data_IF_804982905801
#
_entry.id   IF_804982905801
#
_cell.length_a   1.000
_cell.length_b   1.000
_cell.length_c   1.000
_cell.angle_alpha   90.00
_cell.angle_beta   90.00
_cell.angle_gamma   90.00
#
_symmetry.space_group_name_H-M   'P 1'
#
loop_
_entity.id
_entity.type
_entity.pdbx_description
1 polymer ?
#
# COMPACT_ATOMS: atom_id res chain seq x y z
N UNK A 1 19.74 2.41 5.27
CA UNK A 1 19.40 1.26 6.60
C UNK A 1 18.27 1.08 6.27
N UNK A 2 18.10 -0.68 6.32
CA UNK A 2 16.69 -0.87 6.14
C UNK A 2 15.98 -1.06 7.55
N UNK A 3 15.10 0.17 8.12
CA UNK A 3 14.24 0.48 9.09
C UNK A 3 12.71 0.27 9.00
N UNK A 4 12.11 0.31 10.08
CA UNK A 4 10.84 0.33 10.13
C UNK A 4 9.99 1.93 9.75
N UNK A 5 10.79 2.67 9.95
CA UNK A 5 10.47 3.89 9.08
C UNK A 5 10.46 4.20 7.81
N UNK A 6 11.83 3.60 7.64
CA UNK A 6 11.14 3.45 5.78
C UNK A 6 10.91 2.68 5.57
N UNK A 7 10.40 1.48 6.11
CA UNK A 7 9.13 1.19 5.86
C UNK A 7 7.61 1.48 5.96
N UNK A 8 7.41 2.10 6.46
CA UNK A 8 6.36 3.20 6.99
C UNK A 8 6.09 4.05 5.46
N UNK A 9 7.25 4.47 5.56
CA UNK A 9 6.82 5.76 4.27
C UNK A 9 6.52 4.65 2.71
N UNK A 10 7.36 3.76 2.57
CA UNK A 10 6.95 2.90 1.40
C UNK A 10 5.80 2.84 1.54
N UNK A 11 5.42 1.47 2.87
CA UNK A 11 4.10 1.58 2.50
C UNK A 11 2.37 2.25 2.41
N UNK A 12 3.03 3.62 3.09
CA UNK A 12 2.52 4.65 2.93
C UNK A 12 2.36 5.33 1.29
N UNK A 13 3.09 5.48 1.00
CA UNK A 13 3.45 5.61 -0.98
C UNK A 13 3.13 4.56 -1.36
N UNK A 14 3.19 3.17 -1.55
CA UNK A 14 1.94 1.91 -2.30
C UNK A 14 0.55 2.23 -1.78
N UNK A 15 -0.21 2.34 -0.60
CA UNK A 15 -1.46 2.94 -0.37
C UNK A 15 -2.20 3.73 -1.17
N UNK A 16 -1.06 4.77 -1.12
CA UNK A 16 -1.22 6.29 -1.96
C UNK A 16 -1.21 6.01 -3.19
N UNK A 17 -0.32 5.20 -4.13
CA UNK A 17 -0.24 4.71 -5.65
C UNK A 17 -1.22 4.17 -5.75
N UNK A 18 -1.91 3.10 -4.96
CA UNK A 18 -2.90 2.31 -5.58
C UNK A 18 -4.53 2.75 -5.24
N UNK A 19 -4.09 4.30 -4.45
CA UNK A 19 -5.73 4.87 -4.17
C UNK A 19 -6.10 5.92 -5.66
N UNK A 20 -4.68 6.24 -5.87
CA UNK A 20 -4.72 6.87 -7.52
C UNK A 20 -4.79 6.05 -8.52
N UNK A 21 -4.38 4.65 -9.00
CA UNK A 21 -4.83 3.67 -9.39
C UNK A 21 -6.15 3.99 -9.65
N UNK A 22 -6.83 3.55 -8.23
CA UNK A 22 -8.24 3.44 -8.46
C UNK A 22 -8.91 4.68 -9.04
N UNK A 23 -8.81 5.91 -8.53
CA UNK A 23 -9.05 7.14 -9.22
C UNK A 23 -8.89 7.02 -10.76
N UNK A 24 -7.75 6.93 -11.29
CA UNK A 24 -7.28 6.92 -12.75
C UNK A 24 -8.00 5.95 -13.86
N UNK A 25 -8.61 4.65 -12.76
CA UNK A 25 -9.44 3.44 -13.46
C UNK A 25 -10.81 3.73 -13.64
N UNK A 26 -11.58 4.65 -12.58
CA UNK A 26 -12.80 5.39 -12.75
C UNK A 26 -13.05 6.45 -13.60
N UNK A 27 -11.99 7.37 -13.57
CA UNK A 27 -11.74 8.07 -15.00
C UNK A 27 -11.73 7.73 -16.46
N UNK A 28 -10.80 6.62 -16.36
CA UNK A 28 -10.78 5.72 -17.64
C UNK A 28 -12.27 5.19 -18.01
N UNK A 29 -13.03 4.80 -17.02
CA UNK A 29 -14.11 4.23 -17.34
C UNK A 29 -15.20 5.26 -17.81
N UNK A 30 -15.22 6.49 -17.14
CA UNK A 30 -16.54 7.43 -17.98
C UNK A 30 -15.92 8.14 -19.05
N UNK A 31 -14.64 8.18 -19.47
CA UNK A 31 -13.97 8.53 -20.98
C UNK A 31 -14.56 7.58 -21.62
N UNK A 32 -14.25 6.51 -21.69
CA UNK A 32 -14.83 5.22 -22.69
C UNK A 32 -16.30 5.15 -22.92
N UNK A 33 -16.92 5.12 -21.50
CA UNK A 33 -18.50 5.33 -21.42
C UNK A 33 -18.75 7.15 -23.02
N UNK A 34 -18.04 8.00 -22.62
CA UNK A 34 -18.31 9.21 -23.39
C UNK A 34 -17.82 8.73 -24.53
N UNK A 35 -16.47 7.99 -25.22
CA UNK A 35 -16.21 8.03 -26.06
C UNK A 35 -17.42 6.99 -27.40
N UNK A 36 -17.94 5.79 -26.31
CA UNK A 36 -18.83 5.18 -27.17
C UNK A 36 -20.05 5.58 -27.04
N UNK A 37 -20.60 6.69 -26.57
CA UNK A 37 -21.50 7.56 -26.77
C UNK A 37 -21.47 8.57 -27.79
N UNK A 38 -20.65 8.82 -27.99
CA UNK A 38 -20.01 10.18 -29.06
C UNK A 38 -20.71 10.03 -30.41
N UNK A 39 -20.47 9.02 -30.97
CA UNK A 39 -21.14 8.48 -32.06
C UNK A 39 -22.64 8.81 -32.86
N UNK A 40 -23.16 8.93 -31.15
CA UNK A 40 -24.99 8.12 -31.54
C UNK A 40 -25.04 10.02 -31.25
N UNK A 41 -24.58 10.84 -30.54
CA UNK A 41 -25.01 12.22 -29.98
C UNK A 41 -24.69 13.44 -31.27
N UNK A 42 -23.17 12.84 -31.66
CA UNK A 42 -22.95 14.05 -32.84
C UNK A 42 -23.49 14.47 -34.03
N UNK A 43 -24.14 13.31 -34.55
CA UNK A 43 -25.01 14.26 -35.72
C UNK A 43 -26.50 15.32 -35.30
N UNK A 44 -27.02 15.08 -33.64
CA UNK A 44 -27.93 15.54 -33.36
C UNK A 44 -27.39 17.00 -32.78
N UNK A 45 -25.75 16.64 -32.20
CA UNK A 45 -25.62 18.07 -31.41
C UNK A 45 -24.55 19.05 -32.51
N UNK A 46 -24.39 18.81 -33.64
CA UNK A 46 -23.61 18.99 -34.95
C UNK A 46 -25.01 19.69 -35.90
N UNK A 47 -25.90 19.18 -35.60
CA UNK A 47 -27.01 19.87 -36.26
C UNK A 47 -27.76 20.75 -35.08
N UNK A 48 -27.66 20.64 -34.29
CA UNK A 48 -28.13 21.50 -33.33
C UNK A 48 -27.14 22.88 -33.11
N UNK A 49 -26.28 22.83 -33.31
CA UNK A 49 -24.99 24.02 -33.44
C UNK A 49 -25.24 24.34 -34.63
N UNK A 50 -25.23 23.87 -36.16
CA UNK A 50 -25.74 24.93 -37.11
C UNK A 50 -26.47 25.44 -37.03
N UNK A 51 -28.06 24.86 -36.19
CA UNK A 51 -29.20 25.92 -36.50
C UNK A 51 -29.31 27.07 -34.88
N UNK A 52 -28.29 26.81 -34.33
CA UNK A 52 -28.50 28.56 -33.71
C UNK A 52 -27.02 28.78 -33.81
N UNK A 53 -26.39 29.27 -35.28
CA UNK A 53 -25.54 29.38 -35.51
C UNK A 53 -23.77 29.09 -34.79
N UNK A 54 -23.59 28.09 -33.81
CA UNK A 54 -22.42 28.29 -33.26
C UNK A 54 -21.79 26.76 -34.16
N UNK A 55 -20.17 27.09 -33.98
CA UNK A 55 -19.21 25.36 -34.43
C UNK A 55 -19.62 24.56 -33.64
N UNK A 56 -19.96 23.63 -33.91
CA UNK A 56 -19.69 22.31 -32.91
C UNK A 56 -18.06 21.66 -32.66
N UNK A 57 -17.99 21.79 -31.53
CA UNK A 57 -16.32 21.11 -31.62
C UNK A 57 -16.16 19.13 -31.27
N UNK A 58 -15.43 18.81 -31.93
CA UNK A 58 -15.57 17.39 -32.18
C UNK A 58 -14.62 16.88 -31.09
N UNK A 59 -15.15 16.60 -29.42
CA UNK A 59 -14.75 16.52 -28.23
C UNK A 59 -13.54 14.94 -28.90
N UNK A 60 -13.92 14.17 -29.57
CA UNK A 60 -13.64 12.94 -30.11
C UNK A 60 -11.95 13.13 -29.55
N UNK A 61 -10.56 13.86 -30.65
CA UNK A 61 -9.70 13.75 -30.32
C UNK A 61 -9.31 14.30 -28.95
N UNK A 62 -9.77 15.10 -27.97
CA UNK A 62 -9.71 15.37 -26.57
C UNK A 62 -9.82 13.94 -26.26
N UNK A 63 -10.76 13.51 -25.80
CA UNK A 63 -10.88 12.46 -25.54
C UNK A 63 -9.93 11.10 -25.47
N UNK A 64 -9.71 10.73 -26.35
CA UNK A 64 -9.12 10.20 -27.11
C UNK A 64 -6.93 10.50 -26.35
N UNK A 65 -6.84 11.69 -26.18
CA UNK A 65 -5.89 12.04 -25.92
C UNK A 65 -5.80 12.04 -24.47
N UNK A 66 -7.07 12.44 -23.83
CA UNK A 66 -7.09 12.35 -22.28
C UNK A 66 -6.77 10.51 -21.63
N UNK A 67 -7.32 9.59 -22.75
CA UNK A 67 -7.59 7.99 -22.54
C UNK A 67 -6.13 7.97 -22.75
N UNK A 68 -5.51 8.23 -23.60
CA UNK A 68 -3.94 7.53 -23.86
C UNK A 68 -3.38 8.26 -22.30
N UNK A 69 -3.32 9.64 -22.12
CA UNK A 69 -2.39 9.74 -20.68
C UNK A 69 -2.45 9.37 -19.73
N UNK A 70 -3.99 9.11 -20.00
CA UNK A 70 -4.40 8.18 -18.37
C UNK A 70 -4.16 6.99 -18.80
N UNK A 71 -4.23 5.89 -19.72
CA UNK A 71 -3.51 4.87 -19.51
C UNK A 71 -2.04 5.02 -19.50
N UNK A 72 -1.25 5.89 -20.21
CA UNK A 72 0.13 6.03 -19.71
C UNK A 72 0.40 6.07 -18.10
N UNK A 73 -0.39 6.65 -17.48
CA UNK A 73 -0.09 7.17 -15.89
C UNK A 73 -0.97 6.01 -14.98
N UNK A 74 -1.42 5.52 -15.63
CA UNK A 74 -1.92 3.77 -14.81
C UNK A 74 -0.51 2.89 -14.92
N UNK A 75 0.33 3.04 -16.23
CA UNK A 75 1.08 1.79 -16.57
C UNK A 75 2.34 2.41 -15.33
N UNK A 76 3.09 3.66 -15.78
CA UNK A 76 3.58 3.66 -14.56
C UNK A 76 3.08 3.73 -13.33
N UNK A 77 2.48 4.05 -12.65
CA UNK A 77 1.71 4.03 -11.46
C UNK A 77 1.94 2.37 -10.52
N UNK A 78 1.26 1.69 -12.04
CA UNK A 78 1.63 -0.01 -11.92
C UNK A 78 2.74 -0.38 -11.43
N UNK A 79 3.69 0.20 -12.36
CA UNK A 79 5.16 -0.50 -12.60
C UNK A 79 6.11 0.59 -11.11
N UNK A 80 5.42 1.48 -10.82
CA UNK A 80 5.90 1.78 -9.25
C UNK A 80 5.39 1.23 -7.98
N UNK A 81 3.55 1.06 -8.42
CA UNK A 81 3.06 -0.23 -6.83
C UNK A 81 4.04 -1.29 -6.97
N UNK A 82 4.38 -1.98 -8.11
CA UNK A 82 5.57 -3.28 -8.26
C UNK A 82 6.83 -3.63 -7.73
N UNK A 83 7.26 -2.12 -7.72
CA UNK A 83 9.05 -1.59 -7.59
C UNK A 83 8.57 -1.49 -6.11
N UNK A 84 7.61 -0.91 -5.44
CA UNK A 84 7.96 -0.40 -3.94
C UNK A 84 7.28 -1.83 -3.12
N UNK A 85 6.51 -2.40 -3.59
CA UNK A 85 5.83 -3.53 -3.40
C UNK A 85 7.41 -4.52 -2.72
N UNK A 86 8.15 -4.54 -3.91
CA UNK A 86 9.47 -5.32 -4.28
C UNK A 86 10.33 -4.92 -3.21
N UNK A 87 10.18 -4.12 -3.27
CA UNK A 87 11.77 -3.00 -2.51
C UNK A 87 10.52 -3.28 -1.06
N UNK A 88 9.79 -2.67 -0.39
CA UNK A 88 9.20 -3.20 0.53
C UNK A 88 9.68 -4.58 1.31
N UNK A 89 9.01 -5.59 0.26
CA UNK A 89 9.75 -7.25 0.86
C UNK A 89 11.01 -7.13 0.86
N UNK A 90 11.94 -6.77 -0.03
CA UNK A 90 13.49 -6.96 0.01
C UNK A 90 13.65 -6.23 1.76
N UNK A 91 13.50 -4.84 1.86
CA UNK A 91 14.13 -4.28 2.91
C UNK A 91 13.27 -4.80 3.99
N UNK A 92 11.98 -5.86 4.24
CA UNK A 92 11.54 -6.18 5.49
C UNK A 92 12.19 -7.35 5.62
N UNK A 93 12.67 -8.04 4.28
CA UNK A 93 13.34 -9.38 4.59
C UNK A 93 14.60 -9.28 4.65
N UNK A 94 15.52 -7.77 4.72
CA UNK A 94 16.56 -7.86 5.19
C UNK A 94 17.60 -8.40 6.37
N UNK A 95 18.32 -9.28 6.49
CA UNK A 95 19.23 -9.06 7.73
C UNK A 95 19.57 -8.46 8.79
N UNK A 96 19.78 -6.80 8.03
CA UNK A 96 20.26 -5.47 8.75
C UNK A 96 19.07 -5.21 9.00
N UNK A 97 17.46 -5.34 9.20
CA UNK A 97 16.41 -4.81 9.23
C UNK A 97 16.19 -4.31 10.64
N UNK A 98 16.58 -3.10 11.03
CA UNK A 98 16.42 -2.30 12.50
C UNK A 98 14.81 -2.05 12.58
N UNK A 99 14.47 -2.77 13.92
CA UNK A 99 13.19 -2.50 14.79
C UNK A 99 13.31 -1.42 15.38
N UNK A 100 13.06 -0.16 15.91
CA UNK A 100 13.58 0.93 16.71
C UNK A 100 12.34 0.48 17.87
N UNK A 101 12.45 -0.67 18.86
CA UNK A 101 12.05 -0.92 20.36
C UNK A 101 12.87 0.11 21.18
N UNK A 102 11.81 0.39 22.44
CA UNK A 102 12.89 0.55 23.32
C UNK A 102 13.29 -0.74 24.26
N UNK A 103 14.35 -0.38 24.23
CA UNK A 103 14.89 -1.75 25.69
C UNK A 103 14.68 -1.79 26.68
N UNK A 104 13.43 -1.21 26.90
CA UNK A 104 13.09 -1.21 28.71
C UNK A 104 11.72 -1.76 28.44
N UNK A 105 11.50 -3.06 28.44
CA UNK A 105 10.39 -3.83 28.10
C UNK A 105 9.48 -3.49 29.43
N UNK A 106 8.20 -3.39 29.26
CA UNK A 106 6.94 -3.27 30.61
C UNK A 106 6.39 -4.77 30.35
N UNK A 107 6.60 -5.13 32.30
CA UNK A 107 6.46 -5.82 32.38
C UNK A 107 4.86 -6.00 32.67
N UNK A 108 3.78 -6.75 32.28
CA UNK A 108 1.99 -6.81 32.71
C UNK A 108 1.40 -7.75 32.57
N UNK A 109 0.76 -8.40 33.80
CA UNK A 109 0.06 -9.55 33.31
C UNK A 109 0.49 -10.63 33.19
N UNK A 110 1.70 -11.01 33.40
CA UNK A 110 2.72 -12.13 32.68
C UNK A 110 2.56 -12.08 30.98
N UNK A 111 2.56 -11.08 30.63
CA UNK A 111 3.32 -10.30 29.17
C UNK A 111 4.76 -9.35 29.53
N UNK A 112 5.42 -9.71 28.41
CA UNK A 112 6.27 -8.68 28.33
C UNK A 112 6.03 -8.16 27.06
N UNK A 113 5.96 -6.17 27.28
CA UNK A 113 5.61 -5.41 26.07
C UNK A 113 6.61 -4.20 25.75
N UNK A 114 7.33 -4.58 25.05
CA UNK A 114 8.06 -3.37 23.97
C UNK A 114 7.44 -2.36 23.26
N UNK A 115 7.31 -0.97 23.63
CA UNK A 115 7.49 0.20 22.85
C UNK A 115 8.30 0.49 21.77
N UNK A 116 7.74 0.59 20.69
CA UNK A 116 8.74 1.63 19.82
C UNK A 116 9.33 2.94 20.54
N UNK A 117 10.60 3.07 19.76
CA UNK A 117 11.06 4.30 20.47
C UNK A 117 10.77 5.52 20.13
N UNK A 118 10.67 6.48 21.00
CA UNK A 118 10.06 7.66 20.20
C UNK A 118 8.93 7.92 20.86
N UNK A 119 7.93 6.83 21.12
CA UNK A 119 6.65 6.82 20.43
C UNK A 119 5.82 6.68 19.61
N UNK A 120 6.58 6.23 18.76
CA UNK A 120 6.74 6.27 16.91
C UNK A 120 5.85 5.10 16.83
N UNK A 121 4.61 5.46 15.89
CA UNK A 121 3.68 4.36 15.14
C UNK A 121 3.85 3.95 14.09
N UNK A 122 4.18 2.65 13.88
CA UNK A 122 3.81 1.85 12.06
C UNK A 122 2.51 1.32 11.53
N UNK A 123 1.59 2.42 11.41
CA UNK A 123 0.36 1.92 11.21
C UNK A 123 0.53 1.38 9.68
N UNK A 124 1.18 2.12 8.58
CA UNK A 124 0.82 1.78 7.25
C UNK A 124 2.01 0.49 7.15
N UNK A 125 2.93 0.13 7.74
CA UNK A 125 3.56 -1.09 7.73
C UNK A 125 2.49 -1.80 8.33
N UNK A 126 1.95 -1.82 9.17
CA UNK A 126 1.64 -3.05 9.88
C UNK A 126 0.17 -3.29 8.88
N UNK A 127 -0.77 -2.04 8.76
CA UNK A 127 -1.73 -2.58 7.40
C UNK A 127 -1.43 -3.16 5.94
N UNK A 128 -0.47 -2.91 5.63
CA UNK A 128 0.42 -3.26 4.45
C UNK A 128 1.13 -4.55 4.43
N UNK A 129 1.49 -5.00 5.67
CA UNK A 129 2.55 -6.22 5.91
C UNK A 129 1.16 -7.39 6.16
N UNK A 130 0.34 -6.79 7.07
CA UNK A 130 -0.91 -8.10 7.02
C UNK A 130 -1.97 -8.27 5.81
N UNK A 131 -1.56 -7.23 5.03
CA UNK A 131 -2.04 -7.45 3.47
C UNK A 131 -1.71 -8.26 2.57
N UNK A 132 -0.26 -7.88 2.79
CA UNK A 132 1.03 -9.20 1.96
C UNK A 132 0.97 -10.61 2.55
N UNK A 133 0.76 -10.12 3.65
CA UNK A 133 0.86 -11.89 4.57
C UNK A 133 -0.61 -12.52 4.54
N UNK A 134 -1.95 -11.95 4.08
CA UNK A 134 -3.23 -12.27 4.00
C UNK A 134 -3.91 -12.93 5.09
N UNK A 135 -3.52 -11.86 6.65
CA UNK A 135 -3.27 -11.86 7.49
C UNK A 135 -4.32 -10.29 8.16
N UNK A 136 -5.22 -10.23 9.52
CA UNK A 136 -5.39 -9.39 9.75
C UNK A 136 -4.52 -8.71 10.59
N UNK A 137 -4.97 -7.39 10.69
CA UNK A 137 -4.28 -6.98 12.01
C UNK A 137 -5.06 -6.54 13.33
N UNK A 138 -3.96 -6.39 15.00
CA UNK A 138 -2.80 -6.82 14.97
C UNK A 138 -2.34 -8.07 14.38
N UNK A 139 -0.57 -8.40 13.69
CA UNK A 139 -0.36 -9.47 13.50
C UNK A 139 -0.05 -10.59 14.75
N UNK A 140 -0.84 -11.31 14.74
CA UNK A 140 -0.57 -12.32 15.57
C UNK A 140 0.19 -13.86 14.92
N UNK A 141 1.76 -13.60 15.14
CA UNK A 141 2.79 -14.89 14.86
C UNK A 141 3.29 -15.80 16.25
N UNK A 142 2.36 -16.93 16.23
CA UNK A 142 2.84 -17.88 17.77
C UNK A 142 2.51 -16.96 19.22
N UNK A 143 3.08 -16.71 20.01
CA UNK A 143 2.71 -16.39 21.15
C UNK A 143 2.96 -14.33 21.10
N UNK A 144 3.79 -13.74 19.60
CA UNK A 144 3.66 -12.28 19.85
C UNK A 144 2.89 -11.80 18.76
N UNK A 145 2.37 -10.42 19.54
CA UNK A 145 1.63 -9.87 18.91
C UNK A 145 2.17 -8.66 18.39
N UNK A 146 2.33 -8.39 17.15
CA UNK A 146 2.65 -7.40 16.59
C UNK A 146 1.98 -5.79 16.30
N UNK A 147 1.83 -4.93 16.72
CA UNK A 147 0.78 -3.98 16.05
C UNK A 147 1.43 -2.72 16.72
N UNK A 148 0.86 -1.92 15.58
CA UNK A 148 1.23 -0.21 15.20
C UNK A 148 1.92 0.61 16.05
N UNK A 149 1.73 -0.11 17.78
CA UNK A 149 2.45 0.96 18.92
C UNK A 149 3.00 -0.14 19.46
N UNK A 150 3.28 -1.39 19.54
CA UNK A 150 3.85 -1.92 20.89
C UNK A 150 3.74 -3.38 19.70
N UNK A 151 4.78 -4.25 20.77
CA UNK A 151 4.66 -5.75 20.92
C UNK A 151 4.65 -6.02 21.67
N UNK A 152 3.37 -7.10 21.77
CA UNK A 152 3.52 -7.86 23.18
C UNK A 152 3.74 -9.56 22.84
N UNK A 153 4.49 -9.92 24.11
CA UNK A 153 4.85 -11.45 24.16
C UNK A 153 4.27 -11.58 25.39
N UNK A 154 3.56 -12.91 25.06
CA UNK A 154 3.40 -13.84 26.18
C UNK A 154 3.80 -14.77 26.92
N UNK A 155 4.69 -14.02 27.70
CA UNK A 155 6.42 -14.93 28.46
C UNK A 155 5.94 -13.41 29.62
N UNK A 156 6.66 -14.49 30.76
CA UNK A 156 6.93 -13.35 31.76
C UNK A 156 8.66 -13.13 31.94
N UNK A 157 9.26 -13.40 31.48
CA UNK A 157 10.75 -13.62 30.97
C UNK A 157 11.27 -13.10 30.02
N UNK A 158 12.18 -11.80 30.04
CA UNK A 158 13.04 -10.63 29.03
C UNK A 158 13.34 -11.15 27.77
N UNK A 159 14.52 -12.87 28.72
CA UNK A 159 14.92 -13.24 27.88
C UNK A 159 14.12 -14.23 26.94
N UNK A 160 13.35 -14.82 27.34
CA UNK A 160 12.41 -15.85 26.78
C UNK A 160 11.19 -14.92 25.63
N UNK A 161 10.96 -13.42 26.03
CA UNK A 161 10.32 -12.42 24.81
C UNK A 161 11.33 -12.29 23.63
N UNK A 162 12.43 -11.94 24.08
CA UNK A 162 13.89 -11.39 23.09
C UNK A 162 13.75 -12.77 21.83
N UNK A 163 13.98 -13.68 22.82
CA UNK A 163 14.15 -15.18 21.65
C UNK A 163 13.00 -15.57 20.81
N UNK A 164 11.49 -15.46 21.82
CA UNK A 164 10.21 -15.06 20.76
C UNK A 164 9.94 -14.25 20.02
N UNK A 165 10.10 -12.89 20.20
CA UNK A 165 9.96 -12.42 18.94
C UNK A 165 10.94 -12.46 17.71
N UNK A 166 12.58 -12.47 18.02
CA UNK A 166 13.15 -12.81 16.97
C UNK A 166 12.86 -13.78 16.06
N UNK A 167 12.28 -15.07 16.76
CA UNK A 167 11.50 -15.99 16.19
C UNK A 167 10.50 -15.70 15.03
N UNK A 168 9.42 -15.07 15.83
CA UNK A 168 8.41 -14.56 15.04
C UNK A 168 8.94 -13.57 13.70
N UNK A 169 9.60 -12.75 14.02
CA UNK A 169 10.59 -11.90 13.10
C UNK A 169 11.03 -13.25 12.00
N UNK A 170 12.08 -13.47 11.96
CA UNK A 170 12.30 -14.67 10.98
C UNK A 170 10.98 -15.45 10.25
N UNK A 171 10.09 -16.05 11.17
CA UNK A 171 9.21 -16.30 10.31
C UNK A 171 8.31 -15.27 9.62
N UNK A 172 8.03 -14.69 10.12
CA UNK A 172 7.68 -13.15 8.61
C UNK A 172 8.64 -13.06 7.73
N UNK A 173 9.70 -12.84 8.02
CA UNK A 173 10.74 -12.57 6.81
C UNK A 173 11.02 -14.24 5.71
N UNK A 174 10.56 -15.36 6.10
CA UNK A 174 10.45 -16.34 5.68
C UNK A 174 9.24 -16.49 4.81
N UNK A 175 8.20 -16.30 5.11
CA UNK A 175 6.84 -16.02 4.79
C UNK A 175 6.91 -15.16 3.10
N UNK A 176 7.35 -14.34 4.34
CA UNK A 176 7.63 -12.86 2.91
C UNK A 176 8.62 -13.19 1.41
N UNK A 177 10.10 -14.19 1.96
CA UNK A 177 10.81 -14.57 0.83
C UNK A 177 9.93 -15.82 0.09
N UNK A 178 9.22 -16.10 0.31
CA UNK A 178 8.67 -17.17 0.15
C UNK A 178 7.40 -16.51 -0.91
N UNK A 179 6.92 -15.08 -0.55
CA UNK A 179 5.62 -14.28 -1.26
C UNK A 179 6.76 -14.22 -2.60
N UNK A 180 8.27 -13.53 -2.37
CA UNK A 180 8.99 -13.07 -3.42
C UNK A 180 9.56 -13.63 -4.51
N UNK A 181 9.03 -15.24 -4.40
CA UNK A 181 9.06 -15.81 -5.53
C UNK A 181 8.02 -16.37 -6.32
#
# INVERSE_FOLDING_TARGET
MADFNYLEEIARQIKTNRNYLNQIEEELKIINMKLHELPLKKPTEATFAKMIGTQYEDQQEQLEKSKANLEAKKEELTNAVKSDTSKFISEMTSPDLVIPLDPKPQFKNGNVMFQYKDATKFHNLFEFLSELLGLSAPLVVKDVLLSSTEVIIKVSNEYDAKQKFISSMNEIQKTLTIKKK
#
